data_IF_221030596034
#
_entry.id   IF_221030596034
#
_cell.length_a   1.000
_cell.length_b   1.000
_cell.length_c   1.000
_cell.angle_alpha   90.00
_cell.angle_beta   90.00
_cell.angle_gamma   90.00
#
_symmetry.space_group_name_H-M   'P 1'
#
loop_
_entity.id
_entity.type
_entity.pdbx_description
1 polymer ?
#
# COMPACT_ATOMS: atom_id res chain seq x y z
N UNK A 1 5.17 5.49 -17.24
CA UNK A 1 5.06 4.52 -16.43
C UNK A 1 6.03 4.65 -15.61
N UNK A 2 4.61 3.43 -13.82
CA UNK A 2 5.34 3.61 -13.22
C UNK A 2 6.97 3.43 -13.01
N UNK A 3 7.83 2.38 -13.84
CA UNK A 3 8.78 1.88 -13.60
C UNK A 3 9.69 3.03 -13.92
N UNK A 4 9.64 3.44 -14.86
CA UNK A 4 10.58 4.83 -15.80
C UNK A 4 10.59 5.89 -14.66
N UNK A 5 9.53 6.27 -14.19
CA UNK A 5 9.27 7.55 -12.67
C UNK A 5 10.27 6.97 -11.64
N UNK A 6 10.13 5.70 -11.37
CA UNK A 6 11.03 4.77 -9.96
C UNK A 6 12.96 4.88 -10.26
N UNK A 7 12.96 4.51 -12.18
CA UNK A 7 14.62 4.99 -12.29
C UNK A 7 15.14 6.17 -12.63
N UNK A 8 14.02 7.06 -12.66
CA UNK A 8 14.50 8.56 -12.77
C UNK A 8 14.65 9.22 -11.08
N UNK A 9 14.02 8.49 -10.22
CA UNK A 9 14.64 9.08 -8.83
C UNK A 9 15.37 8.43 -8.60
N UNK A 10 15.79 7.01 -8.75
CA UNK A 10 16.81 6.56 -8.21
C UNK A 10 18.24 7.29 -9.26
N UNK A 11 17.93 7.31 -10.37
CA UNK A 11 18.87 8.92 -11.04
C UNK A 11 19.36 9.85 -10.46
N UNK A 12 18.57 10.52 -9.92
CA UNK A 12 18.42 11.74 -9.83
C UNK A 12 18.75 11.34 -8.11
N UNK A 13 19.00 10.34 -7.66
CA UNK A 13 19.73 10.12 -6.14
C UNK A 13 19.19 10.13 -4.81
N UNK A 14 17.62 10.19 -5.71
CA UNK A 14 16.64 10.07 -4.54
C UNK A 14 16.59 8.73 -3.42
N UNK A 15 16.74 8.57 -1.91
CA UNK A 15 16.81 7.81 -1.10
C UNK A 15 15.68 6.98 -0.82
N UNK A 16 14.59 7.80 -1.08
CA UNK A 16 13.41 6.60 -0.53
C UNK A 16 12.49 7.60 -1.41
N UNK A 17 11.37 6.99 -1.56
CA UNK A 17 10.08 7.23 -2.52
C UNK A 17 8.55 7.43 -1.61
N UNK A 18 7.67 7.65 -2.36
CA UNK A 18 6.48 7.53 -1.72
C UNK A 18 5.28 7.59 -2.49
N UNK A 19 4.32 7.06 -2.57
CA UNK A 19 3.25 7.11 -4.09
C UNK A 19 2.24 7.26 -3.03
N UNK A 20 1.52 8.09 -4.00
CA UNK A 20 -0.28 8.75 -3.99
C UNK A 20 -0.51 8.39 -5.02
N UNK A 21 -2.12 8.50 -4.82
CA UNK A 21 -3.20 8.71 -5.83
C UNK A 21 -4.11 9.18 -5.73
N UNK A 22 -4.61 9.78 -6.61
CA UNK A 22 -5.88 10.29 -6.72
C UNK A 22 -6.85 10.11 -8.27
N UNK A 23 -8.29 9.48 -7.90
CA UNK A 23 -9.19 9.34 -8.65
C UNK A 23 -10.59 8.95 -8.01
N UNK A 24 -11.33 9.97 -8.76
CA UNK A 24 -12.94 9.49 -8.26
C UNK A 24 -13.57 8.14 -8.58
N UNK A 25 -13.74 7.64 -7.43
CA UNK A 25 -14.48 5.87 -8.11
C UNK A 25 -13.12 4.82 -7.79
N UNK A 26 -11.65 4.77 -7.44
CA UNK A 26 -11.08 4.23 -7.22
C UNK A 26 -10.97 3.36 -6.30
N UNK A 27 -11.33 3.65 -5.34
CA UNK A 27 -11.82 2.39 -4.23
C UNK A 27 -12.78 1.42 -4.79
N UNK A 28 -13.10 1.20 -6.04
CA UNK A 28 -14.16 0.49 -6.25
C UNK A 28 -13.46 -0.78 -6.97
N UNK A 29 -12.50 -0.02 -8.06
CA UNK A 29 -11.49 -0.72 -9.02
C UNK A 29 -10.71 -1.23 -7.82
N UNK A 30 -10.22 -0.81 -6.78
CA UNK A 30 -9.04 -1.32 -5.78
C UNK A 30 -9.74 -2.37 -5.45
N UNK A 31 -10.68 -1.90 -4.83
CA UNK A 31 -12.07 -3.39 -3.99
C UNK A 31 -11.98 -4.33 -5.16
N UNK A 32 -12.23 -4.47 -6.67
CA UNK A 32 -12.38 -5.19 -7.39
C UNK A 32 -11.25 -6.27 -7.26
N UNK A 33 -10.06 -5.71 -7.49
CA UNK A 33 -8.63 -6.59 -7.74
C UNK A 33 -8.85 -6.98 -6.12
N UNK A 34 -8.43 -6.81 -5.39
CA UNK A 34 -8.17 -7.04 -3.83
C UNK A 34 -9.47 -8.48 -3.76
N UNK A 35 -10.32 -8.30 -3.96
CA UNK A 35 -11.82 -9.49 -4.30
C UNK A 35 -11.07 -10.46 -4.94
N UNK A 36 -10.49 -10.24 -5.86
CA UNK A 36 -9.90 -11.19 -7.14
C UNK A 36 -8.53 -12.00 -6.15
N UNK A 37 -7.31 -10.94 -6.58
CA UNK A 37 -6.75 -11.38 -5.76
C UNK A 37 -6.49 -12.14 -4.50
N UNK A 38 -7.13 -12.04 -3.66
CA UNK A 38 -7.14 -12.33 -2.01
C UNK A 38 -8.52 -13.48 -1.91
N UNK A 39 -9.34 -13.74 -3.15
CA UNK A 39 -11.01 -14.91 -2.97
C UNK A 39 -11.32 -14.29 -1.95
N UNK A 40 -11.82 -13.30 -1.73
CA UNK A 40 -12.70 -12.55 -1.10
C UNK A 40 -14.04 -12.08 -1.45
N UNK A 41 -14.98 -12.31 -1.12
CA UNK A 41 -16.52 -11.62 -1.86
C UNK A 41 -16.77 -9.93 -1.65
N UNK A 42 -17.13 -9.44 -2.25
CA UNK A 42 -17.05 -7.76 -2.48
C UNK A 42 -17.93 -7.27 -1.27
N UNK A 43 -18.96 -7.98 -0.32
CA UNK A 43 -19.61 -7.84 0.39
C UNK A 43 -18.92 -7.43 1.97
N UNK A 44 -17.19 -8.85 1.82
CA UNK A 44 -16.42 -8.55 3.03
C UNK A 44 -15.56 -7.74 2.95
N UNK A 45 -14.88 -6.97 1.91
CA UNK A 45 -14.10 -5.92 1.70
C UNK A 45 -14.49 -4.49 1.37
N UNK A 46 -15.81 -4.35 1.24
CA UNK A 46 -15.97 -3.19 0.62
C UNK A 46 -16.17 -2.35 1.13
N UNK A 47 -15.44 -0.83 1.35
CA UNK A 47 -15.83 0.38 2.33
C UNK A 47 -16.62 1.38 1.34
N UNK A 48 -17.17 2.33 2.33
CA UNK A 48 -17.92 3.54 2.09
C UNK A 48 -16.71 4.76 1.28
N UNK A 49 -15.69 4.35 1.20
CA UNK A 49 -14.93 5.53 0.69
C UNK A 49 -14.83 7.06 1.38
N UNK A 50 -15.20 7.82 0.22
CA UNK A 50 -15.71 9.38 0.73
C UNK A 50 -16.92 9.24 1.51
N UNK A 51 -17.61 8.49 2.25
CA UNK A 51 -18.84 9.00 2.92
C UNK A 51 -19.61 8.40 2.18
N UNK A 52 -19.93 7.10 1.68
CA UNK A 52 -21.25 7.20 0.84
C UNK A 52 -22.18 6.99 2.09
N UNK A 53 -23.29 6.82 1.46
CA UNK A 53 -24.67 6.11 2.34
C UNK A 53 -25.00 4.32 2.15
N UNK A 54 -25.77 3.87 2.67
CA UNK A 54 -25.78 2.51 2.88
C UNK A 54 -26.74 2.28 1.21
N UNK A 55 -26.96 2.51 0.66
CA UNK A 55 -28.07 2.51 -0.75
C UNK A 55 -26.43 2.82 -1.68
N UNK A 56 -25.29 4.04 -1.48
CA UNK A 56 -24.33 4.01 -2.15
C UNK A 56 -23.45 3.02 -2.03
N UNK A 57 -23.41 2.42 -0.52
CA UNK A 57 -22.14 0.87 -0.36
C UNK A 57 -22.99 -0.68 -1.33
N UNK A 58 -24.28 -0.26 -0.97
CA UNK A 58 -24.90 -1.63 -2.10
C UNK A 58 -25.11 -1.82 -2.98
N UNK A 59 -25.22 -0.35 -3.88
CA UNK A 59 -24.63 -0.07 -5.40
C UNK A 59 -22.86 -0.38 -5.69
N UNK A 60 -22.18 0.16 -4.85
CA UNK A 60 -21.05 -0.19 -4.86
C UNK A 60 -20.51 -1.71 -4.98
N UNK A 61 -21.10 -2.48 -4.10
CA UNK A 61 -20.73 -3.51 -3.92
C UNK A 61 -21.51 -4.48 -5.11
N UNK A 62 -22.66 -4.30 -6.00
CA UNK A 62 -23.01 -4.61 -6.65
C UNK A 62 -22.61 -4.32 -7.94
N UNK A 63 -21.91 -3.12 -8.00
CA UNK A 63 -20.71 -2.95 -9.12
C UNK A 63 -19.54 -3.59 -9.25
N UNK A 64 -18.94 -3.84 -8.06
CA UNK A 64 -17.90 -5.08 -7.96
C UNK A 64 -18.03 -6.17 -8.63
N UNK A 65 -18.85 -6.50 -7.94
CA UNK A 65 -19.57 -7.88 -8.02
C UNK A 65 -19.47 -8.70 -9.77
N UNK A 66 -20.42 -7.39 -9.96
CA UNK A 66 -20.87 -7.34 -12.01
C UNK A 66 -19.36 -7.30 -12.47
N UNK A 67 -18.59 -6.28 -12.28
CA UNK A 67 -17.11 -5.69 -12.80
C UNK A 67 -16.67 -7.68 -13.03
N UNK A 68 -16.49 -8.17 -11.92
CA UNK A 68 -15.49 -9.40 -11.78
C UNK A 68 -16.47 -10.64 -12.37
N UNK A 69 -17.97 -10.89 -12.41
CA UNK A 69 -18.97 -11.82 -13.11
C UNK A 69 -18.37 -11.90 -14.52
N UNK A 70 -18.70 -10.16 -15.84
CA UNK A 70 -18.57 -10.00 -16.56
C UNK A 70 -16.93 -9.79 -16.93
N UNK A 71 -15.62 -9.76 -16.73
CA UNK A 71 -14.93 -9.90 -16.86
C UNK A 71 -13.94 -11.07 -16.54
N UNK A 72 -14.25 -12.01 -15.54
CA UNK A 72 -13.80 -13.07 -15.19
C UNK A 72 -11.93 -12.95 -15.70
N UNK A 73 -11.70 -11.94 -14.42
CA UNK A 73 -10.30 -11.78 -14.32
C UNK A 73 -9.64 -13.39 -13.86
N UNK A 74 -8.65 -13.78 -14.35
CA UNK A 74 -7.42 -14.52 -13.65
C UNK A 74 -6.77 -14.58 -12.36
N UNK A 75 -7.58 -14.95 -10.94
CA UNK A 75 -6.66 -14.74 -9.87
C UNK A 75 -4.98 -14.80 -10.22
N UNK A 76 -4.87 -15.74 -10.62
CA UNK A 76 -3.10 -15.93 -10.76
C UNK A 76 -2.40 -15.41 -11.70
N UNK A 77 -2.59 -14.54 -12.71
CA UNK A 77 -2.23 -13.12 -13.52
C UNK A 77 -2.65 -11.93 -12.82
N UNK A 78 -1.82 -11.27 -11.89
CA UNK A 78 -2.07 -9.53 -11.99
C UNK A 78 -2.24 -8.67 -12.98
N UNK A 79 -2.20 -8.80 -13.77
CA UNK A 79 -1.55 -8.09 -15.10
C UNK A 79 -2.81 -8.53 -15.22
N UNK A 80 -3.41 -9.53 -16.19
CA UNK A 80 -4.90 -9.73 -16.13
C UNK A 80 -6.16 -9.42 -15.59
N UNK A 81 -5.63 -9.40 -13.86
CA UNK A 81 -6.52 -8.93 -12.70
C UNK A 81 -6.90 -7.19 -13.46
N UNK A 82 -5.72 -6.70 -13.02
CA UNK A 82 -5.40 -5.23 -13.32
C UNK A 82 -5.82 -4.25 -14.74
N UNK A 83 -5.84 -5.42 -15.61
CA UNK A 83 -6.33 -5.10 -17.48
C UNK A 83 -7.88 -5.02 -17.27
N UNK A 84 -8.48 -5.96 -16.65
CA UNK A 84 -9.65 -6.20 -16.22
C UNK A 84 -10.41 -5.59 -15.86
N UNK A 85 -10.31 -5.18 -14.18
CA UNK A 85 -11.02 -4.35 -13.23
C UNK A 85 -10.18 -3.45 -12.58
N UNK A 86 -9.15 -3.15 -12.83
CA UNK A 86 -8.13 -1.89 -11.96
C UNK A 86 -8.40 -1.17 -12.55
N UNK A 87 -7.21 -0.21 -12.54
CA UNK A 87 -7.21 1.18 -13.02
C UNK A 87 -6.02 1.67 -13.72
N UNK A 88 -5.70 2.84 -14.39
CA UNK A 88 -4.54 3.22 -14.56
C UNK A 88 -4.13 4.10 -13.74
N UNK A 89 -4.54 4.50 -11.94
CA UNK A 89 -3.77 4.79 -10.89
C UNK A 89 -3.26 3.39 -10.23
N UNK A 90 -3.70 2.33 -10.36
CA UNK A 90 -3.21 0.82 -9.64
C UNK A 90 -2.05 0.18 -11.06
N UNK A 91 -2.32 0.24 -12.28
CA UNK A 91 -0.81 0.13 -13.32
C UNK A 91 0.11 1.02 -12.48
N UNK A 92 -0.26 2.32 -13.15
CA UNK A 92 1.05 3.17 -12.82
C UNK A 92 1.54 3.08 -11.16
N UNK A 93 0.85 2.69 -10.18
CA UNK A 93 1.85 2.63 -8.81
C UNK A 93 2.28 1.08 -8.85
N UNK A 94 1.51 0.06 -9.27
CA UNK A 94 2.11 -1.30 -9.19
C UNK A 94 3.44 -1.45 -9.88
N UNK A 95 3.49 -0.52 -11.20
CA UNK A 95 4.71 -0.57 -12.13
C UNK A 95 5.90 0.26 -11.00
N UNK A 96 5.32 1.18 -10.56
CA UNK A 96 6.19 2.20 -9.76
C UNK A 96 6.88 1.67 -8.51
N UNK A 97 5.88 0.44 -7.90
CA UNK A 97 6.98 -0.12 -6.83
C UNK A 97 7.49 -1.53 -7.60
N UNK A 98 7.61 -2.17 -8.20
CA UNK A 98 8.09 -2.80 -9.37
C UNK A 98 9.77 -2.00 -9.96
N UNK A 99 9.52 -0.89 -10.07
CA UNK A 99 10.44 -0.40 -10.77
C UNK A 99 11.62 0.39 -9.60
N UNK A 100 10.67 0.69 -8.07
CA UNK A 100 11.87 1.07 -6.83
C UNK A 100 12.65 -0.23 -6.39
N UNK A 101 12.02 -1.39 -6.32
CA UNK A 101 11.85 -2.56 -5.76
C UNK A 101 13.83 -2.94 -6.77
N UNK A 102 13.22 -2.84 -8.30
CA UNK A 102 14.14 -3.16 -9.41
C UNK A 102 15.79 -1.88 -9.27
N UNK A 103 15.56 -0.79 -8.51
CA UNK A 103 16.54 0.18 -8.42
C UNK A 103 16.91 0.54 -7.18
N UNK A 104 16.40 -1.05 -6.26
CA UNK A 104 16.90 -1.10 -4.72
C UNK A 104 16.69 0.43 -3.80
N UNK A 105 15.33 1.18 -4.62
CA UNK A 105 15.43 2.29 -3.76
C UNK A 105 13.58 2.14 -2.64
N UNK A 106 13.63 2.11 -1.87
CA UNK A 106 12.46 2.34 -0.95
C UNK A 106 12.00 2.64 -0.87
N UNK A 107 10.07 2.31 -1.10
CA UNK A 107 9.08 3.09 -1.74
C UNK A 107 8.34 2.95 -0.59
N UNK A 108 7.28 4.12 0.17
CA UNK A 108 6.37 4.44 1.03
C UNK A 108 4.88 4.26 0.58
N UNK A 109 4.54 3.26 0.85
CA UNK A 109 2.66 2.88 0.54
C UNK A 109 1.70 3.81 1.09
N UNK A 110 1.00 4.57 0.88
CA UNK A 110 0.31 5.22 1.43
C UNK A 110 -1.43 4.22 1.97
N UNK A 111 -2.40 4.88 1.52
CA UNK A 111 -3.58 4.16 2.01
C UNK A 111 -3.97 2.46 1.26
N UNK A 112 -4.66 2.35 1.83
CA UNK A 112 -5.83 1.05 1.06
C UNK A 112 -5.28 0.70 -0.11
N UNK A 113 -5.98 1.83 -1.25
CA UNK A 113 -5.51 1.88 -2.91
C UNK A 113 -3.70 1.51 -3.13
N UNK A 114 -3.12 1.83 -2.50
CA UNK A 114 -1.45 2.10 -2.89
C UNK A 114 -1.22 0.98 -2.08
N UNK A 115 -1.56 0.05 -1.55
CA UNK A 115 -1.77 -1.39 -0.79
C UNK A 115 -2.05 -2.47 -1.96
N UNK A 116 -3.30 -2.06 -2.47
CA UNK A 116 -3.65 -2.85 -3.53
C UNK A 116 -2.36 -2.81 -4.71
N UNK A 117 -2.22 -1.50 -5.14
CA UNK A 117 -1.53 -1.96 -5.80
C UNK A 117 -0.03 -2.86 -5.43
N UNK A 118 0.52 -2.18 -4.55
CA UNK A 118 1.67 -3.51 -3.70
C UNK A 118 1.31 -4.75 -3.98
N UNK A 119 0.16 -4.85 -3.36
CA UNK A 119 -0.30 -6.80 -3.55
C UNK A 119 -0.27 -7.03 -5.23
N UNK A 120 -0.48 -6.76 -5.69
CA UNK A 120 -0.52 -7.03 -7.29
C UNK A 120 0.94 -6.78 -7.85
N UNK A 121 2.30 -6.14 -7.14
CA UNK A 121 3.30 -5.80 -7.28
C UNK A 121 4.23 -6.73 -6.83
N UNK A 122 4.01 -7.39 -5.46
CA UNK A 122 4.33 -8.29 -4.95
C UNK A 122 3.99 -10.22 -5.70
N UNK A 123 2.86 -9.91 -5.75
CA UNK A 123 2.53 -11.37 -6.56
C UNK A 123 3.44 -11.14 -7.90
N UNK A 124 3.23 -10.51 -8.42
CA UNK A 124 3.89 -10.38 -9.67
C UNK A 124 5.78 -10.37 -8.99
N UNK A 125 6.30 -9.81 -8.62
CA UNK A 125 7.48 -10.10 -7.69
C UNK A 125 7.78 -10.21 -6.75
N UNK A 126 8.15 -11.43 -5.49
CA UNK A 126 7.61 -11.15 -4.62
C UNK A 126 9.05 -10.50 -3.60
N UNK A 127 10.10 -10.38 -4.24
CA UNK A 127 11.14 -9.23 -3.78
C UNK A 127 10.72 -8.51 -3.97
N UNK A 128 9.93 -7.21 -4.01
CA UNK A 128 9.68 -6.04 -4.75
C UNK A 128 8.81 -5.71 -3.00
N UNK A 129 8.47 -6.93 -2.21
CA UNK A 129 7.90 -6.65 -0.66
C UNK A 129 8.84 -5.75 -0.17
N UNK A 130 10.18 -5.73 -0.11
CA UNK A 130 10.95 -6.03 0.85
C UNK A 130 11.51 -4.50 1.12
N UNK A 131 11.26 -3.73 -0.32
CA UNK A 131 10.95 -2.14 -1.03
C UNK A 131 10.02 -1.81 -0.58
N UNK A 132 9.12 -2.00 0.28
CA UNK A 132 7.84 -1.43 0.28
C UNK A 132 7.43 -1.17 1.67
N UNK A 133 7.45 -0.06 2.24
CA UNK A 133 7.21 0.67 3.47
C UNK A 133 5.33 0.95 3.92
N UNK A 134 4.75 0.49 4.83
CA UNK A 134 3.74 0.86 4.93
C UNK A 134 3.46 1.64 5.89
N UNK A 135 2.84 3.09 5.69
CA UNK A 135 2.75 4.00 6.28
C UNK A 135 1.58 4.07 7.45
N UNK A 136 0.25 3.39 7.07
CA UNK A 136 -1.03 3.74 7.97
C UNK A 136 -1.69 2.37 7.71
N UNK A 137 -2.64 2.19 8.84
CA UNK A 137 -3.80 1.73 8.40
C UNK A 137 -5.15 2.44 7.96
N UNK A 138 -5.64 2.31 6.74
CA UNK A 138 -6.49 2.81 5.65
C UNK A 138 -7.64 2.07 6.64
N UNK A 139 -8.60 3.09 7.34
CA UNK A 139 -10.28 2.59 7.53
C UNK A 139 -10.93 2.23 7.10
N UNK A 140 -10.77 1.94 5.67
CA UNK A 140 -11.45 0.79 4.54
C UNK A 140 -11.37 -0.59 4.65
N UNK A 141 -12.39 -1.24 5.19
CA UNK A 141 -12.84 -2.63 5.64
C UNK A 141 -11.55 -3.85 5.19
N UNK A 142 -11.30 -3.58 3.97
CA UNK A 142 -10.17 -4.21 2.82
C UNK A 142 -8.62 -4.68 3.73
N UNK A 143 -8.45 -3.27 3.99
CA UNK A 143 -6.83 -2.70 4.22
C UNK A 143 -6.49 -4.03 5.14
N UNK A 144 -6.89 -4.56 6.62
CA UNK A 144 -6.73 -5.75 7.20
C UNK A 144 -6.02 -6.93 6.33
N UNK A 145 -6.85 -7.14 5.14
CA UNK A 145 -6.69 -8.34 4.54
C UNK A 145 -5.51 -8.25 3.52
N UNK A 146 -5.72 -7.05 3.09
CA UNK A 146 -4.18 -6.44 1.95
C UNK A 146 -3.01 -7.11 2.65
N UNK A 147 -3.22 -6.06 3.86
CA UNK A 147 -1.93 -6.02 4.90
C UNK A 147 -1.53 -7.26 5.15
N UNK A 148 -2.83 -8.36 5.59
CA UNK A 148 -2.27 -9.62 5.90
C UNK A 148 -1.29 -10.70 4.61
N UNK A 149 -2.13 -10.56 3.53
CA UNK A 149 -1.43 -11.28 2.10
C UNK A 149 -0.01 -10.63 1.85
N UNK A 150 0.42 -9.43 2.23
CA UNK A 150 1.35 -8.30 2.18
C UNK A 150 2.34 -8.52 3.06
N UNK A 151 1.91 -9.50 4.55
CA UNK A 151 2.81 -9.53 5.20
C UNK A 151 3.33 -8.31 6.12
N UNK A 152 2.63 -6.93 6.20
CA UNK A 152 3.03 -6.01 6.59
C UNK A 152 1.96 -5.79 7.71
N UNK A 153 2.72 -4.89 8.66
CA UNK A 153 1.76 -4.18 9.51
C UNK A 153 2.35 -2.44 9.65
N UNK A 154 0.73 -1.68 9.82
CA UNK A 154 1.01 0.00 9.71
C UNK A 154 1.11 0.40 10.70
N UNK A 155 2.53 1.50 11.16
CA UNK A 155 2.68 1.75 12.04
C UNK A 155 2.10 3.01 12.35
N UNK A 156 1.27 3.42 11.74
CA UNK A 156 -0.24 4.75 12.11
C UNK A 156 -1.62 4.32 12.32
N UNK A 157 -1.84 4.22 13.33
CA UNK A 157 -3.40 4.21 13.41
C UNK A 157 -4.32 5.25 13.94
N UNK A 158 -4.37 6.27 13.00
CA UNK A 158 -4.75 7.52 13.17
C UNK A 158 -6.42 7.43 12.14
N UNK A 159 -7.00 6.65 11.75
CA UNK A 159 -7.95 6.74 11.12
C UNK A 159 -8.32 7.48 9.92
N UNK A 160 -7.20 7.33 9.01
CA UNK A 160 -6.98 8.22 8.03
C UNK A 160 -7.67 7.22 6.96
N UNK A 161 -8.04 8.20 6.10
CA UNK A 161 -8.91 7.70 4.54
C UNK A 161 -8.81 8.92 3.63
N UNK A 162 -8.11 9.82 3.43
CA UNK A 162 -7.73 10.81 2.70
C UNK A 162 -7.29 10.26 1.18
N UNK A 163 -6.09 9.22 0.95
CA UNK A 163 -5.19 9.01 0.25
C UNK A 163 -4.44 9.87 -0.55
N UNK A 164 -4.12 10.29 -1.50
CA UNK A 164 -3.04 11.40 -1.91
C UNK A 164 -1.38 11.57 -1.50
N UNK A 165 -1.03 10.08 -0.74
CA UNK A 165 -0.02 10.15 0.11
C UNK A 165 0.13 11.08 1.19
N UNK A 166 -0.99 11.37 1.47
CA UNK A 166 -1.27 12.01 3.08
C UNK A 166 -0.19 10.69 4.17
N UNK A 167 -0.78 9.80 4.56
CA UNK A 167 -0.17 9.12 5.29
C UNK A 167 1.47 8.92 4.86
N UNK A 168 2.05 8.47 3.99
CA UNK A 168 3.43 8.47 3.40
C UNK A 168 4.02 9.70 3.62
N UNK A 169 3.74 10.84 3.57
CA UNK A 169 4.46 11.90 4.02
C UNK A 169 4.36 12.07 5.40
N UNK A 170 3.37 11.46 5.90
CA UNK A 170 3.57 11.31 7.64
C UNK A 170 4.69 10.25 8.80
N UNK A 171 4.40 9.11 7.48
CA UNK A 171 5.76 8.37 7.81
C UNK A 171 6.93 8.79 7.32
N UNK A 172 7.15 9.77 6.82
CA UNK A 172 8.52 9.93 5.97
C UNK A 172 8.79 11.07 7.59
N UNK A 173 8.20 12.03 8.08
CA UNK A 173 8.41 12.39 9.29
C UNK A 173 8.73 12.03 10.06
N UNK A 174 8.01 10.78 10.43
CA UNK A 174 8.58 9.29 11.74
C UNK A 174 9.82 8.70 11.40
N UNK A 175 10.30 9.28 9.76
CA UNK A 175 11.39 8.30 9.93
C UNK A 175 12.54 9.14 10.20
N UNK A 176 12.40 10.47 9.66
CA UNK A 176 13.42 11.92 10.30
C UNK A 176 13.23 11.73 11.58
N UNK A 177 12.57 11.75 12.49
CA UNK A 177 12.85 11.76 13.69
C UNK A 177 13.26 10.32 14.30
N UNK A 178 13.36 8.84 13.47
CA UNK A 178 13.63 7.88 13.73
C UNK A 178 15.30 7.80 13.81
N UNK A 179 15.33 8.76 12.68
CA UNK A 179 16.71 9.01 12.23
C UNK A 179 17.93 9.73 13.06
N UNK A 180 17.14 10.68 13.39
CA UNK A 180 17.98 11.29 14.48
C UNK A 180 18.25 10.92 16.01
N UNK A 181 17.67 10.17 16.32
CA UNK A 181 17.22 9.13 17.38
C UNK A 181 18.48 7.95 17.67
N UNK A 182 18.86 7.70 16.18
CA UNK A 182 19.59 6.40 15.73
C UNK A 182 20.96 6.93 15.78
N UNK A 183 21.18 8.15 15.43
CA UNK A 183 22.52 8.88 15.26
C UNK A 183 22.66 9.92 16.37
N UNK A 184 22.14 10.24 17.07
CA UNK A 184 22.21 10.88 18.10
C UNK A 184 22.16 10.26 19.54
N UNK A 185 21.68 9.35 19.23
CA UNK A 185 21.59 8.61 20.84
C UNK A 185 22.61 7.91 21.08
N UNK A 186 23.66 8.60 22.46
CA UNK A 186 24.72 7.80 23.16
C UNK A 186 24.36 6.65 23.07
N UNK A 187 25.36 5.81 22.84
CA UNK A 187 25.45 4.02 23.15
C UNK A 187 25.68 3.77 24.85
N UNK A 188 25.11 2.80 25.63
CA UNK A 188 24.92 2.48 26.87
C UNK A 188 26.22 2.61 27.38
N UNK A 189 27.81 2.35 26.50
CA UNK A 189 28.87 2.46 26.82
C UNK A 189 29.18 4.07 26.60
N UNK A 190 29.16 4.80 26.69
CA UNK A 190 28.90 6.69 26.41
C UNK A 190 28.55 6.84 27.31
N UNK A 191 27.37 6.52 28.23
CA UNK A 191 26.62 6.96 29.09
C UNK A 191 27.19 6.35 30.37
N UNK A 192 28.36 5.73 30.47
CA UNK A 192 28.02 4.71 32.07
C UNK A 192 27.38 3.76 32.68
N UNK A 193 26.23 3.28 31.72
CA UNK A 193 24.96 2.44 32.54
C UNK A 193 25.74 1.36 32.24
N UNK A 194 25.28 0.36 32.81
CA UNK A 194 25.40 -0.85 32.87
C UNK A 194 23.98 -1.65 31.83
N UNK A 195 24.35 -2.14 31.02
CA UNK A 195 23.68 -3.15 30.29
C UNK A 195 22.29 -3.90 30.87
N UNK A 196 21.27 -3.66 30.81
CA UNK A 196 20.15 -4.42 31.48
C UNK A 196 20.45 -5.49 31.32
N UNK A 197 20.06 -6.43 32.47
CA UNK A 197 20.04 -8.40 32.71
C UNK A 197 18.26 -8.39 32.48
N UNK A 198 17.89 -8.85 31.68
CA UNK A 198 16.37 -9.47 31.23
C UNK A 198 16.20 -10.17 32.84
N UNK A 199 15.35 -9.79 33.62
CA UNK A 199 14.73 -10.11 34.92
C UNK A 199 13.52 -11.39 34.54
N UNK A 200 14.35 -12.86 34.49
CA UNK A 200 13.54 -13.91 33.91
C UNK A 200 12.31 -14.25 34.99
#
# INVERSE_FOLDING_TARGET
>A
NGIRIAQRFSQEGYQIAAAGEMGIGNTTTSTAMACVLLGKRPEEITGRGAGLSSEGLARKIRAIGKAIDINRPDASDPLDVLGKVGGFDLAGMTGFYLGCAACRLPVILDGYISCVAALAASILCPAAKEYMLVSHGSSEPGTGAVLEALGKKSPIQAGMFVGEGTGAAALLALLDMTLDVYREMSTFSEISMENYTEQN
#
